data_IF_971793338346
#
_entry.id   IF_971793338346
#
_cell.length_a   1.000
_cell.length_b   1.000
_cell.length_c   1.000
_cell.angle_alpha   90.00
_cell.angle_beta   90.00
_cell.angle_gamma   90.00
#
_symmetry.space_group_name_H-M   'P 1'
#
loop_
_entity.id
_entity.type
_entity.pdbx_description
1 polymer ?
#
# COMPACT_ATOMS: atom_id res chain seq x y z
N UNK A 1 -1.23 10.74 -11.65
CA UNK A 1 -2.36 10.46 -10.58
C UNK A 1 -1.91 11.53 -9.09
N UNK A 2 -1.80 12.86 -8.86
CA UNK A 2 -2.04 13.30 -7.98
C UNK A 2 -2.84 13.19 -7.17
N UNK A 3 -2.99 12.82 -5.76
CA UNK A 3 -3.77 12.37 -4.59
C UNK A 3 -4.88 10.66 -4.33
N UNK A 4 -3.92 9.87 -4.84
CA UNK A 4 -4.33 8.57 -4.19
C UNK A 4 -3.70 8.36 -2.63
N UNK A 5 -4.06 8.96 -2.03
CA UNK A 5 -4.58 8.27 -0.13
C UNK A 5 -4.71 6.50 -0.74
N UNK A 6 -3.70 5.89 -0.25
CA UNK A 6 -3.99 4.90 -0.06
C UNK A 6 -4.63 4.31 1.42
N UNK A 7 -5.06 5.24 2.30
CA UNK A 7 -5.83 4.65 3.37
C UNK A 7 -7.08 5.40 2.79
N UNK A 8 -7.45 6.12 1.77
CA UNK A 8 -8.48 6.13 1.69
C UNK A 8 -9.06 6.13 0.07
N UNK A 9 -8.50 4.55 -0.02
CA UNK A 9 -8.17 4.26 -1.68
C UNK A 9 -9.96 3.45 -1.23
N UNK A 10 -10.60 4.07 -3.11
CA UNK A 10 -12.14 3.72 -3.27
C UNK A 10 -11.95 2.08 -3.72
N UNK A 11 -11.28 1.49 -4.05
CA UNK A 11 -11.52 0.03 -5.05
C UNK A 11 -11.04 -0.88 -3.57
N UNK A 12 -11.94 -1.48 -3.83
CA UNK A 12 -12.10 -3.09 -3.12
C UNK A 12 -10.55 -3.83 -3.14
N UNK A 13 -9.93 -3.77 -3.63
CA UNK A 13 -8.73 -5.12 -4.10
C UNK A 13 -7.24 -4.34 -3.46
N UNK A 14 -7.62 -2.94 -4.03
CA UNK A 14 -6.45 -2.16 -3.00
C UNK A 14 -6.59 -1.66 -1.25
N UNK A 15 -7.90 -2.24 -0.85
CA UNK A 15 -7.99 -2.30 0.41
C UNK A 15 -8.22 -3.50 1.10
N UNK A 16 -7.85 -4.70 0.13
CA UNK A 16 -7.75 -5.73 0.55
C UNK A 16 -6.19 -6.19 1.00
N UNK A 17 -5.34 -5.21 -0.18
CA UNK A 17 -3.87 -5.37 -0.51
C UNK A 17 -3.50 -4.95 1.29
N UNK A 18 -3.98 -3.74 1.92
CA UNK A 18 -3.75 -3.08 2.77
C UNK A 18 -4.05 -3.20 4.17
N UNK A 19 -5.21 -4.17 4.20
CA UNK A 19 -5.39 -5.23 5.77
C UNK A 19 -4.29 -5.85 5.84
N UNK A 20 -4.18 -6.68 4.48
CA UNK A 20 -3.27 -8.25 4.82
C UNK A 20 -1.68 -7.97 5.07
N UNK A 21 -1.62 -6.46 4.32
CA UNK A 21 -0.25 -6.16 4.57
C UNK A 21 0.22 -5.63 6.19
N UNK A 22 -1.23 -4.81 6.66
CA UNK A 22 -1.09 -4.42 8.21
C UNK A 22 -0.87 -5.65 8.70
N UNK A 23 -1.96 -6.84 8.78
CA UNK A 23 -1.55 -8.22 9.47
C UNK A 23 -0.43 -8.70 10.11
N UNK A 24 0.63 -8.44 8.98
CA UNK A 24 1.70 -8.85 8.65
C UNK A 24 2.91 -7.53 9.41
N UNK A 25 2.66 -7.01 10.50
CA UNK A 25 3.60 -5.69 10.60
C UNK A 25 3.95 -4.79 9.53
N UNK A 26 3.23 -4.66 8.26
CA UNK A 26 3.73 -4.65 7.00
C UNK A 26 3.27 -2.74 7.02
N UNK A 27 3.62 -2.17 5.42
CA UNK A 27 3.48 -0.79 5.12
C UNK A 27 3.28 -0.87 4.02
N UNK A 28 1.97 -0.18 2.96
CA UNK A 28 2.03 -0.07 1.68
C UNK A 28 2.61 1.55 1.53
N UNK A 29 3.14 1.84 0.54
CA UNK A 29 3.02 3.34 0.29
C UNK A 29 3.03 3.09 -1.27
N UNK A 30 2.73 4.50 -1.88
CA UNK A 30 2.10 4.77 -3.40
C UNK A 30 3.09 5.82 -3.80
N UNK A 31 4.26 5.63 -4.59
CA UNK A 31 4.65 6.43 -5.14
C UNK A 31 4.18 6.71 -6.74
N UNK A 32 3.67 8.47 -7.23
CA UNK A 32 3.48 8.42 -8.28
C UNK A 32 3.97 9.41 -9.30
N UNK A 33 4.81 9.35 -8.94
CA UNK A 33 6.24 9.65 -9.99
C UNK A 33 6.91 9.35 -10.34
N UNK A 34 6.47 9.34 -12.41
CA UNK A 34 6.95 8.56 -13.69
C UNK A 34 6.37 7.40 -13.27
N UNK A 35 5.00 7.58 -13.67
CA UNK A 35 4.09 6.10 -13.55
C UNK A 35 3.70 5.75 -11.69
N UNK A 36 3.04 4.55 -12.04
CA UNK A 36 2.63 4.52 -10.50
C UNK A 36 3.60 3.23 -9.76
N UNK A 37 3.97 3.34 -8.49
CA UNK A 37 4.48 2.33 -7.83
C UNK A 37 4.19 2.02 -6.56
N UNK A 38 3.74 0.97 -6.12
CA UNK A 38 3.11 0.46 -5.06
C UNK A 38 4.64 -0.72 -4.29
N UNK A 39 4.92 -0.18 -3.32
CA UNK A 39 5.69 -0.31 -2.05
C UNK A 39 5.24 -1.12 -0.88
N UNK A 40 5.57 -2.41 -0.70
CA UNK A 40 5.09 -2.83 0.10
C UNK A 40 6.68 -3.26 1.17
N UNK A 41 6.95 -2.92 2.50
CA UNK A 41 7.49 -2.98 3.44
C UNK A 41 7.30 -3.38 4.43
N UNK A 42 7.94 -4.83 4.86
CA UNK A 42 7.56 -5.69 6.26
C UNK A 42 8.63 -6.29 6.92
N UNK A 43 8.76 -6.05 8.41
CA UNK A 43 10.15 -6.51 9.31
C UNK A 43 10.79 -8.05 8.69
N UNK A 44 11.83 -8.88 8.82
CA UNK A 44 12.59 -10.03 8.38
C UNK A 44 11.58 -11.11 9.52
N UNK A 45 11.31 -12.04 9.59
CA UNK A 45 11.03 -12.77 11.16
C UNK A 45 12.16 -13.73 11.02
N UNK A 46 12.68 -13.24 11.98
CA UNK A 46 14.03 -13.60 12.80
C UNK A 46 14.10 -14.99 13.02
#
# INVERSE_FOLDING_TARGET
>A
PENINIEKTETLGLKLVNILTKQINGKLTLKTNQGTKYKITFKKLD
#
